data_IF_222592445327
#
_entry.id   IF_222592445327
#
_cell.length_a   1.000
_cell.length_b   1.000
_cell.length_c   1.000
_cell.angle_alpha   90.00
_cell.angle_beta   90.00
_cell.angle_gamma   90.00
#
_symmetry.space_group_name_H-M   'P 1'
#
loop_
_entity.id
_entity.type
_entity.pdbx_description
1 polymer ?
#
# COMPACT_ATOMS: atom_id res chain seq x y z
N UNK A 1 -11.61 26.06 -21.97
CA UNK A 1 -10.35 27.10 -22.67
C UNK A 1 -11.47 28.50 -23.04
N UNK A 2 -12.38 28.59 -23.88
CA UNK A 2 -13.30 29.54 -23.97
C UNK A 2 -13.93 30.48 -22.82
N UNK A 3 -14.49 29.87 -21.93
CA UNK A 3 -15.41 29.82 -20.85
C UNK A 3 -14.44 30.76 -20.23
N UNK A 4 -13.37 30.05 -19.93
CA UNK A 4 -12.43 30.86 -19.15
C UNK A 4 -11.98 32.22 -19.18
N UNK A 5 -11.68 32.58 -21.07
CA UNK A 5 -11.20 33.84 -21.89
C UNK A 5 -12.76 34.47 -21.50
N UNK A 6 -13.53 34.03 -21.53
CA UNK A 6 -14.81 34.81 -21.45
C UNK A 6 -15.18 35.76 -20.00
N UNK A 7 -14.87 34.31 -19.37
CA UNK A 7 -14.64 35.23 -17.81
C UNK A 7 -14.04 36.15 -17.43
N UNK A 8 -12.51 36.10 -17.76
CA UNK A 8 -11.47 37.14 -18.33
C UNK A 8 -11.89 38.20 -18.76
N UNK A 9 -12.74 37.71 -19.70
CA UNK A 9 -13.02 39.43 -20.68
C UNK A 9 -13.59 40.55 -19.98
N UNK A 10 -15.38 39.28 -19.20
CA UNK A 10 -15.70 40.21 -18.76
C UNK A 10 -15.40 41.32 -17.56
N UNK A 11 -14.32 40.40 -16.93
CA UNK A 11 -13.52 40.67 -15.72
C UNK A 11 -13.00 42.04 -16.17
N UNK A 12 -11.85 41.97 -16.78
CA UNK A 12 -10.84 42.93 -17.22
C UNK A 12 -11.89 44.21 -18.31
N UNK A 13 -13.14 43.91 -18.86
CA UNK A 13 -13.59 44.92 -19.14
C UNK A 13 -14.16 46.26 -18.30
N UNK A 14 -14.54 45.18 -16.88
CA UNK A 14 -15.13 46.15 -15.39
C UNK A 14 -13.70 46.64 -15.50
N UNK A 15 -12.49 46.30 -14.97
CA UNK A 15 -11.04 46.84 -14.50
C UNK A 15 -11.10 47.77 -15.78
N UNK A 16 -11.10 48.07 -17.03
CA UNK A 16 -11.15 49.23 -18.07
C UNK A 16 -11.96 50.10 -17.42
N UNK A 17 -13.11 49.90 -17.55
CA UNK A 17 -14.01 50.37 -17.40
C UNK A 17 -14.15 51.39 -16.02
N UNK A 18 -13.81 50.93 -15.13
CA UNK A 18 -12.95 51.52 -13.71
C UNK A 18 -11.66 52.63 -14.14
N UNK A 19 -10.74 52.42 -14.33
CA UNK A 19 -9.84 52.97 -14.94
C UNK A 19 -10.32 54.27 -15.63
N UNK A 20 -11.09 54.43 -16.36
CA UNK A 20 -11.56 55.31 -17.55
C UNK A 20 -12.27 56.14 -16.71
N UNK A 21 -13.39 55.51 -15.51
CA UNK A 21 -14.04 56.48 -15.12
C UNK A 21 -13.08 57.47 -14.01
N UNK A 22 -12.09 57.10 -13.04
CA UNK A 22 -11.65 57.13 -12.35
C UNK A 22 -10.22 58.32 -12.69
N UNK A 23 -9.97 58.27 -14.29
CA UNK A 23 -9.66 59.71 -15.45
C UNK A 23 -10.17 60.30 -15.44
N UNK A 24 -11.20 60.10 -15.43
CA UNK A 24 -12.71 61.04 -15.60
C UNK A 24 -12.75 61.78 -14.55
N UNK A 25 -12.72 61.36 -13.61
CA UNK A 25 -12.81 61.78 -12.37
C UNK A 25 -11.60 62.55 -12.16
N UNK A 26 -9.92 62.59 -12.37
CA UNK A 26 -9.21 62.94 -12.64
C UNK A 26 -8.96 64.36 -13.43
N UNK A 27 -9.46 64.18 -14.21
CA UNK A 27 -9.50 65.38 -15.27
C UNK A 27 -10.56 66.25 -15.64
N UNK A 28 -11.55 65.85 -14.04
CA UNK A 28 -12.67 66.93 -14.66
C UNK A 28 -12.10 68.39 -13.78
N UNK A 29 -13.32 69.30 -14.26
CA UNK A 29 -13.08 70.65 -13.97
C UNK A 29 -14.64 70.63 -13.49
N UNK A 30 -15.31 71.63 -12.53
CA UNK A 30 -16.45 72.05 -11.84
C UNK A 30 -17.79 71.91 -12.37
N UNK A 31 -17.94 71.95 -13.71
CA UNK A 31 -19.25 72.26 -13.92
C UNK A 31 -19.47 71.34 -15.40
N UNK A 32 -19.31 69.99 -14.98
CA UNK A 32 -19.76 68.79 -15.82
C UNK A 32 -19.53 67.40 -14.87
N UNK A 33 -20.91 67.17 -14.30
CA UNK A 33 -21.03 65.64 -13.70
C UNK A 33 -21.60 64.71 -14.38
N UNK A 34 -20.05 63.81 -14.96
CA UNK A 34 -20.89 62.22 -15.18
C UNK A 34 -21.55 61.22 -14.05
N UNK A 35 -22.32 60.67 -13.85
CA UNK A 35 -23.15 59.81 -13.48
C UNK A 35 -23.14 58.87 -13.98
N UNK A 36 -22.41 57.58 -13.14
CA UNK A 36 -22.60 56.34 -13.79
C UNK A 36 -23.10 55.19 -13.35
N UNK A 37 -24.20 54.58 -13.17
CA UNK A 37 -24.95 53.46 -12.57
C UNK A 37 -24.26 52.38 -12.82
N UNK A 38 -22.94 51.80 -12.13
CA UNK A 38 -22.24 50.58 -12.45
C UNK A 38 -22.99 49.64 -12.13
N UNK A 39 -24.41 49.28 -11.02
CA UNK A 39 -24.80 48.36 -11.10
C UNK A 39 -25.44 47.80 -12.54
N UNK A 40 -26.57 48.84 -13.06
CA UNK A 40 -26.78 48.96 -14.21
C UNK A 40 -26.59 48.33 -15.21
N UNK A 41 -25.22 48.92 -15.67
CA UNK A 41 -24.01 48.74 -16.55
C UNK A 41 -23.52 47.56 -16.77
N UNK A 42 -23.48 47.13 -15.70
CA UNK A 42 -22.91 45.71 -15.32
C UNK A 42 -23.50 44.36 -14.85
N UNK A 43 -24.90 44.62 -14.84
CA UNK A 43 -25.82 43.64 -14.63
C UNK A 43 -26.26 42.73 -15.23
N UNK A 44 -25.91 43.03 -16.73
CA UNK A 44 -26.01 41.79 -17.98
C UNK A 44 -24.55 41.19 -18.09
N UNK A 45 -23.70 41.79 -18.14
CA UNK A 45 -21.96 41.23 -18.31
C UNK A 45 -21.59 40.35 -16.76
N UNK A 46 -21.97 40.91 -15.42
CA UNK A 46 -21.67 39.73 -14.17
C UNK A 46 -22.63 38.69 -14.04
N UNK A 47 -24.21 38.78 -14.89
CA UNK A 47 -25.07 37.85 -15.03
C UNK A 47 -24.70 36.60 -15.87
N UNK A 48 -23.62 37.33 -17.31
CA UNK A 48 -23.26 36.18 -18.61
C UNK A 48 -21.95 35.32 -17.86
N UNK A 49 -20.79 35.92 -16.71
CA UNK A 49 -19.57 36.15 -16.22
C UNK A 49 -20.47 34.78 -15.21
N UNK A 50 -21.11 34.74 -14.31
CA UNK A 50 -21.79 33.99 -13.64
C UNK A 50 -21.99 32.85 -14.20
N UNK A 51 -23.23 32.59 -15.49
CA UNK A 51 -23.79 31.39 -16.33
C UNK A 51 -22.12 30.83 -16.93
N UNK A 52 -21.35 31.44 -16.97
CA UNK A 52 -20.10 30.94 -17.79
C UNK A 52 -19.65 29.85 -16.65
N UNK A 53 -19.50 30.55 -15.43
CA UNK A 53 -18.77 30.00 -14.05
C UNK A 53 -19.60 28.83 -13.60
N UNK A 54 -20.60 28.80 -14.06
CA UNK A 54 -21.76 27.81 -13.53
C UNK A 54 -21.40 26.06 -14.59
N UNK A 55 -21.25 26.71 -15.82
CA UNK A 55 -21.11 25.90 -16.94
C UNK A 55 -19.38 25.39 -16.92
N UNK A 56 -18.57 25.97 -15.94
CA UNK A 56 -17.06 25.38 -15.33
C UNK A 56 -17.51 24.21 -14.42
N UNK A 57 -17.92 24.58 -13.64
CA UNK A 57 -18.49 23.43 -12.64
C UNK A 57 -19.25 22.40 -13.60
N UNK A 58 -20.27 22.21 -14.35
CA UNK A 58 -20.42 21.10 -15.41
C UNK A 58 -19.29 20.44 -15.75
N UNK A 59 -18.01 21.40 -16.43
CA UNK A 59 -17.51 20.22 -16.85
C UNK A 59 -16.31 19.95 -16.03
N UNK A 60 -15.74 20.36 -15.10
CA UNK A 60 -15.70 20.03 -13.46
C UNK A 60 -16.44 18.58 -13.41
N UNK A 61 -17.30 18.67 -13.67
CA UNK A 61 -18.49 17.41 -12.81
C UNK A 61 -18.09 16.42 -13.86
N UNK A 62 -17.89 16.94 -14.98
CA UNK A 62 -17.75 15.53 -16.34
C UNK A 62 -16.31 15.07 -16.19
N UNK A 63 -15.42 15.86 -15.76
CA UNK A 63 -13.73 15.07 -15.32
C UNK A 63 -13.81 14.23 -14.25
N UNK A 64 -14.65 14.40 -13.27
CA UNK A 64 -14.89 13.65 -11.88
C UNK A 64 -15.57 12.71 -12.05
N UNK A 65 -16.76 12.56 -13.31
CA UNK A 65 -17.57 11.46 -13.06
C UNK A 65 -17.08 10.31 -14.15
N UNK A 66 -17.29 11.33 -14.99
CA UNK A 66 -17.03 10.35 -16.49
C UNK A 66 -16.11 10.46 -17.39
N UNK A 67 -14.87 10.86 -16.59
CA UNK A 67 -13.52 10.41 -17.02
C UNK A 67 -13.19 11.22 -18.21
N UNK A 68 -13.69 11.73 -19.10
CA UNK A 68 -13.74 12.38 -20.27
C UNK A 68 -12.53 13.83 -20.27
N UNK A 69 -11.43 13.09 -20.42
CA UNK A 69 -10.15 14.11 -20.56
C UNK A 69 -10.71 15.36 -21.93
N UNK A 70 -10.42 16.47 -21.75
CA UNK A 70 -10.55 17.40 -22.68
C UNK A 70 -9.93 16.98 -23.95
N UNK A 71 -9.02 16.25 -24.11
CA UNK A 71 -8.53 16.35 -25.74
C UNK A 71 -9.92 14.92 -26.39
N UNK A 72 -10.09 14.05 -25.67
CA UNK A 72 -11.47 12.84 -26.44
C UNK A 72 -13.01 14.18 -26.84
N UNK A 73 -13.02 14.79 -26.11
CA UNK A 73 -14.27 15.57 -26.88
C UNK A 73 -13.78 16.21 -27.76
N UNK A 74 -12.48 16.55 -28.02
CA UNK A 74 -12.23 17.44 -29.61
C UNK A 74 -11.93 16.24 -31.14
N UNK A 75 -11.88 15.30 -30.10
CA UNK A 75 -11.59 14.55 -31.29
C UNK A 75 -12.99 14.22 -31.55
N UNK A 76 -13.88 13.27 -30.85
CA UNK A 76 -15.67 13.32 -30.69
C UNK A 76 -15.86 14.21 -31.57
N UNK A 77 -15.60 15.65 -31.52
CA UNK A 77 -16.51 16.66 -32.14
C UNK A 77 -15.93 16.76 -33.76
N UNK A 78 -14.48 16.58 -34.10
CA UNK A 78 -14.25 16.64 -35.43
C UNK A 78 -14.74 15.46 -36.40
N UNK A 79 -15.10 14.79 -35.88
CA UNK A 79 -15.72 13.10 -36.43
C UNK A 79 -17.35 13.32 -36.41
N UNK A 80 -17.50 14.18 -35.62
CA UNK A 80 -19.40 14.84 -35.46
C UNK A 80 -19.73 15.51 -36.40
N UNK A 81 -18.71 16.68 -36.69
CA UNK A 81 -19.22 17.75 -37.84
C UNK A 81 -18.91 16.98 -39.19
N UNK A 82 -17.98 16.25 -39.38
CA UNK A 82 -17.95 14.96 -40.52
C UNK A 82 -19.03 14.41 -41.16
N UNK A 83 -19.91 13.62 -40.21
CA UNK A 83 -21.01 13.11 -40.31
C UNK A 83 -22.39 13.46 -40.77
N UNK A 84 -22.63 14.48 -41.18
CA UNK A 84 -24.18 15.49 -41.04
C UNK A 84 -24.39 14.42 -42.55
N UNK A 85 -24.62 13.21 -42.69
CA UNK A 85 -25.64 12.53 -43.51
C UNK A 85 -26.75 11.65 -42.81
N UNK A 86 -27.94 12.19 -43.66
CA UNK A 86 -29.05 11.80 -42.84
C UNK A 86 -29.10 9.70 -42.83
N UNK A 87 -29.36 9.83 -41.67
CA UNK A 87 -29.84 7.76 -41.34
C UNK A 87 -28.59 7.51 -40.51
N UNK A 88 -27.85 7.42 -38.95
CA UNK A 88 -28.56 6.43 -37.97
C UNK A 88 -28.12 6.92 -36.67
N UNK A 89 -29.28 7.69 -36.03
CA UNK A 89 -29.30 8.05 -34.59
C UNK A 89 -28.69 6.71 -33.51
N UNK A 90 -28.25 5.86 -33.48
CA UNK A 90 -28.66 4.66 -32.84
C UNK A 90 -27.06 4.13 -32.40
N UNK A 91 -25.68 4.54 -33.02
CA UNK A 91 -24.49 4.30 -33.55
C UNK A 91 -23.95 5.25 -32.73
N UNK A 92 -24.03 6.26 -32.18
CA UNK A 92 -23.30 7.14 -31.18
C UNK A 92 -23.20 6.52 -29.54
N UNK A 93 -23.35 5.87 -29.88
CA UNK A 93 -22.81 4.41 -28.11
C UNK A 93 -21.50 3.69 -28.31
N UNK A 94 -20.96 3.79 -29.21
CA UNK A 94 -20.05 2.66 -29.20
C UNK A 94 -18.53 3.16 -28.82
N UNK A 95 -18.28 4.44 -29.07
CA UNK A 95 -16.37 4.72 -28.85
C UNK A 95 -16.03 5.41 -27.77
N UNK A 96 -16.18 4.60 -26.81
CA UNK A 96 -15.48 5.45 -25.73
C UNK A 96 -14.13 5.29 -25.99
N UNK A 97 -13.52 5.90 -26.05
CA UNK A 97 -11.70 5.80 -25.99
C UNK A 97 -11.39 4.97 -25.19
N UNK A 98 -10.40 4.19 -25.17
CA UNK A 98 -9.86 3.15 -24.04
C UNK A 98 -8.99 3.79 -23.09
N UNK A 99 -8.87 5.03 -23.08
CA UNK A 99 -8.46 5.78 -21.62
C UNK A 99 -9.49 6.17 -20.39
N UNK A 100 -10.90 5.76 -21.07
CA UNK A 100 -12.10 6.02 -19.64
C UNK A 100 -12.00 4.62 -19.40
N UNK A 101 -11.38 3.72 -19.42
CA UNK A 101 -12.06 2.54 -18.70
C UNK A 101 -11.54 2.76 -17.33
N UNK A 102 -12.36 2.13 -16.15
CA UNK A 102 -12.28 1.98 -14.49
C UNK A 102 -10.92 1.50 -14.43
N UNK A 103 -9.59 1.28 -13.97
CA UNK A 103 -8.58 0.25 -13.39
C UNK A 103 -9.47 -0.47 -12.91
N UNK A 104 -8.70 -1.57 -12.83
CA UNK A 104 -8.78 -2.78 -12.19
C UNK A 104 -8.89 -2.88 -10.75
N UNK A 105 -9.90 -2.98 -9.82
CA UNK A 105 -10.12 -2.98 -8.35
C UNK A 105 -9.59 -4.44 -8.10
N UNK A 106 -8.71 -4.95 -7.37
CA UNK A 106 -8.26 -6.43 -6.71
C UNK A 106 -9.33 -6.61 -6.05
N UNK A 107 -9.65 -8.33 -6.00
CA UNK A 107 -10.37 -9.11 -5.40
C UNK A 107 -11.98 -9.53 -5.77
N UNK A 108 -11.90 -10.85 -6.56
CA UNK A 108 -12.49 -10.68 -7.59
C UNK A 108 -14.50 -10.45 -7.10
N UNK A 109 -14.69 -10.17 -5.83
CA UNK A 109 -16.08 -9.80 -5.51
C UNK A 109 -16.09 -8.32 -5.65
N UNK A 110 -15.51 -7.76 -4.38
CA UNK A 110 -15.30 -6.47 -4.07
C UNK A 110 -15.01 -5.18 -5.16
N UNK A 111 -14.01 -5.87 -6.08
CA UNK A 111 -13.23 -4.95 -7.17
C UNK A 111 -14.69 -4.71 -7.99
N UNK A 112 -15.39 -5.74 -8.33
CA UNK A 112 -16.80 -5.70 -9.26
C UNK A 112 -17.58 -4.89 -8.69
N UNK A 113 -18.39 -4.96 -7.21
CA UNK A 113 -19.17 -4.24 -6.42
C UNK A 113 -18.25 -2.68 -6.71
N UNK A 114 -17.47 -2.53 -6.37
CA UNK A 114 -16.86 -0.99 -6.47
C UNK A 114 -16.87 -0.45 -8.01
N UNK A 115 -16.36 -1.65 -8.89
CA UNK A 115 -16.59 -0.90 -10.67
C UNK A 115 -17.83 -0.55 -10.56
N UNK A 116 -18.81 -1.72 -10.36
CA UNK A 116 -20.06 -1.25 -10.64
C UNK A 116 -20.83 -0.06 -9.78
N UNK A 117 -20.68 0.44 -8.40
CA UNK A 117 -20.99 1.75 -7.75
C UNK A 117 -20.11 2.73 -8.85
N UNK A 118 -19.06 3.11 -9.40
CA UNK A 118 -18.43 3.99 -10.06
C UNK A 118 -19.01 4.02 -11.46
N UNK A 119 -19.78 3.32 -12.51
CA UNK A 119 -20.64 2.75 -13.32
C UNK A 119 -21.93 3.49 -13.40
N UNK A 120 -22.26 3.17 -12.10
CA UNK A 120 -23.82 3.40 -11.49
C UNK A 120 -23.79 4.83 -11.08
N UNK A 121 -22.47 5.73 -10.23
CA UNK A 121 -22.48 7.25 -10.34
C UNK A 121 -22.49 8.24 -11.84
N UNK A 122 -21.51 6.95 -12.42
CA UNK A 122 -21.52 8.22 -13.91
C UNK A 122 -22.96 7.89 -14.55
N UNK A 123 -23.46 6.80 -14.65
CA UNK A 123 -24.88 6.59 -15.43
C UNK A 123 -25.20 7.96 -14.81
N UNK A 124 -25.59 8.10 -13.47
CA UNK A 124 -26.51 9.34 -13.03
C UNK A 124 -26.06 10.73 -12.92
N UNK A 125 -25.01 10.75 -13.12
CA UNK A 125 -24.17 12.64 -13.67
C UNK A 125 -24.51 12.02 -14.89
N UNK A 126 -24.49 11.40 -16.07
CA UNK A 126 -24.70 11.82 -17.62
C UNK A 126 -26.61 11.73 -17.18
N UNK A 127 -26.94 11.48 -16.83
CA UNK A 127 -28.62 11.45 -16.70
C UNK A 127 -29.26 12.93 -16.33
N UNK A 128 -28.30 13.75 -15.46
CA UNK A 128 -27.91 14.97 -14.76
C UNK A 128 -27.67 15.97 -15.37
N UNK A 129 -26.81 15.52 -16.92
CA UNK A 129 -26.31 16.41 -18.18
C UNK A 129 -27.12 16.22 -18.94
N UNK A 130 -27.90 15.27 -19.44
CA UNK A 130 -28.59 15.20 -19.93
C UNK A 130 -30.13 16.22 -20.17
N UNK A 131 -30.77 15.96 -18.82
CA UNK A 131 -31.76 17.72 -18.31
C UNK A 131 -31.38 18.05 -18.58
N UNK A 132 -29.83 19.10 -18.21
CA UNK A 132 -29.62 19.94 -18.89
C UNK A 132 -29.62 20.30 -20.08
N UNK A 133 -29.07 19.63 -21.10
CA UNK A 133 -29.25 20.07 -22.54
C UNK A 133 -30.53 19.26 -23.40
N UNK A 134 -31.83 19.01 -22.45
CA UNK A 134 -33.09 18.95 -23.03
C UNK A 134 -33.13 20.23 -22.57
N UNK A 135 -33.21 21.50 -21.92
CA UNK A 135 -33.66 22.23 -21.68
C UNK A 135 -33.97 23.32 -23.02
N UNK A 136 -35.21 23.89 -23.19
CA UNK A 136 -35.58 24.46 -24.77
C UNK A 136 -35.44 25.99 -24.52
N UNK A 137 -34.77 26.85 -23.63
CA UNK A 137 -34.53 28.04 -23.47
C UNK A 137 -32.85 27.65 -23.68
N UNK A 138 -32.25 28.93 -24.24
CA UNK A 138 -31.15 29.82 -24.65
C UNK A 138 -30.06 29.68 -23.14
N UNK A 139 -29.18 28.79 -22.52
CA UNK A 139 -29.10 28.83 -21.26
C UNK A 139 -27.77 30.15 -21.49
N UNK A 140 -27.66 30.95 -22.22
CA UNK A 140 -26.95 32.69 -22.11
C UNK A 140 -27.80 33.54 -21.92
N UNK A 141 -28.90 33.18 -22.04
CA UNK A 141 -29.73 34.71 -22.28
C UNK A 141 -30.47 34.89 -20.57
N UNK A 142 -29.46 35.81 -20.52
CA UNK A 142 -29.51 36.71 -18.86
C UNK A 142 -30.45 36.97 -18.10
N UNK A 143 -31.55 37.40 -19.30
CA UNK A 143 -32.79 37.62 -18.51
C UNK A 143 -33.94 36.41 -18.27
N UNK A 144 -33.93 35.41 -18.76
CA UNK A 144 -34.15 34.55 -18.14
C UNK A 144 -33.90 33.88 -16.89
N UNK A 145 -34.85 34.07 -15.80
CA UNK A 145 -34.42 33.69 -14.91
C UNK A 145 -33.99 31.90 -14.16
N UNK A 146 -34.75 31.35 -15.18
CA UNK A 146 -35.26 29.91 -15.08
C UNK A 146 -33.82 29.04 -14.79
N UNK A 147 -32.92 29.77 -15.54
CA UNK A 147 -31.38 29.02 -15.63
C UNK A 147 -30.42 29.04 -13.75
N UNK A 148 -31.03 29.38 -13.38
CA UNK A 148 -30.55 29.81 -11.63
C UNK A 148 -31.23 28.48 -10.81
N UNK A 149 -32.46 28.48 -11.12
CA UNK A 149 -33.73 26.67 -10.71
C UNK A 149 -32.56 25.67 -11.12
N UNK A 150 -32.85 25.66 -12.81
CA UNK A 150 -31.72 24.12 -12.83
C UNK A 150 -30.27 24.03 -12.70
N UNK A 151 -29.66 25.16 -12.76
CA UNK A 151 -28.20 25.01 -11.92
C UNK A 151 -28.25 24.51 -10.57
N UNK A 152 -28.97 25.13 -10.10
CA UNK A 152 -28.76 24.69 -8.45
C UNK A 152 -29.82 23.66 -8.22
N UNK A 153 -30.39 23.25 -9.04
CA UNK A 153 -30.77 21.63 -8.84
C UNK A 153 -29.60 20.79 -9.17
N UNK A 154 -29.03 20.75 -10.60
CA UNK A 154 -27.88 19.97 -10.69
C UNK A 154 -27.27 20.08 -9.66
N UNK A 155 -26.51 20.77 -9.28
CA UNK A 155 -25.54 21.62 -8.42
C UNK A 155 -25.99 20.74 -7.03
N UNK A 156 -27.01 20.65 -6.58
CA UNK A 156 -27.42 19.82 -4.94
C UNK A 156 -26.86 18.56 -5.66
N UNK A 157 -27.59 17.84 -6.85
CA UNK A 157 -27.96 16.57 -7.83
C UNK A 157 -26.05 16.16 -7.41
N UNK A 158 -24.81 17.00 -7.95
CA UNK A 158 -23.51 16.67 -8.02
C UNK A 158 -23.11 16.48 -6.53
N UNK A 159 -23.24 17.09 -5.36
CA UNK A 159 -23.20 17.39 -4.46
C UNK A 159 -23.40 15.50 -3.69
N UNK A 160 -25.33 15.12 -3.79
CA UNK A 160 -25.35 13.91 -3.55
C UNK A 160 -24.43 13.06 -4.10
N UNK A 161 -23.90 12.69 -5.43
CA UNK A 161 -22.75 12.12 -5.97
C UNK A 161 -21.93 12.20 -5.51
N UNK A 162 -21.06 13.10 -4.77
CA UNK A 162 -19.63 13.60 -4.39
C UNK A 162 -19.31 12.66 -3.10
N UNK A 163 -20.97 12.99 -2.50
CA UNK A 163 -21.32 11.99 -1.37
C UNK A 163 -21.67 10.28 -1.85
N UNK A 164 -22.50 9.84 -2.42
CA UNK A 164 -22.08 8.66 -3.07
C UNK A 164 -20.63 8.13 -2.89
N UNK A 165 -20.10 8.99 -4.24
CA UNK A 165 -18.32 8.40 -4.28
C UNK A 165 -17.78 8.19 -3.11
N UNK A 166 -17.94 9.01 -1.90
CA UNK A 166 -17.50 9.02 -0.51
C UNK A 166 -17.83 8.12 0.37
N UNK A 167 -19.06 7.66 0.18
CA UNK A 167 -18.93 6.16 0.58
C UNK A 167 -18.76 5.14 -0.46
N UNK A 168 -18.69 5.26 -2.00
CA UNK A 168 -17.84 3.69 -2.21
C UNK A 168 -16.85 3.91 -1.66
N UNK A 169 -16.27 4.64 -1.95
CA UNK A 169 -14.40 5.00 -1.35
C UNK A 169 -14.45 4.64 -0.01
N UNK A 170 -15.28 4.99 1.04
CA UNK A 170 -14.95 3.92 2.22
C UNK A 170 -15.43 2.63 2.69
N UNK A 171 -16.63 2.14 1.53
CA UNK A 171 -16.90 1.20 1.67
C UNK A 171 -15.49 0.18 0.63
N UNK A 172 -14.66 0.61 0.01
CA UNK A 172 -13.83 0.28 -0.49
C UNK A 172 -12.55 0.24 0.90
N UNK A 173 -12.18 0.87 1.52
CA UNK A 173 -11.44 0.58 2.67
C UNK A 173 -11.83 -0.22 4.00
N UNK A 174 -13.40 0.09 4.15
CA UNK A 174 -13.69 -1.04 5.32
C UNK A 174 -13.28 -2.30 5.91
N UNK A 175 -12.62 -2.99 4.91
CA UNK A 175 -12.25 -4.43 5.36
C UNK A 175 -10.74 -4.57 4.64
N UNK A 176 -10.21 -3.15 4.94
CA UNK A 176 -8.81 -4.16 4.33
C UNK A 176 -7.66 -3.70 5.72
N UNK A 177 -7.12 -4.56 5.81
CA UNK A 177 -6.24 -5.14 6.47
C UNK A 177 -4.56 -5.18 6.14
N UNK A 178 -4.34 -4.77 5.01
CA UNK A 178 -2.71 -5.55 4.56
C UNK A 178 -2.59 -3.77 3.94
N UNK A 179 -1.51 -3.45 4.19
CA UNK A 179 -1.28 -2.45 4.14
C UNK A 179 -0.50 -1.86 2.50
N UNK A 180 -0.29 -3.50 1.80
CA UNK A 180 -0.52 -3.32 0.29
C UNK A 180 -1.41 -3.25 -0.21
N UNK A 181 -2.33 -3.41 0.31
CA UNK A 181 -4.28 -3.53 -0.33
C UNK A 181 -4.48 -1.90 -0.06
N UNK A 182 -4.10 -1.72 0.85
CA UNK A 182 -4.07 0.03 1.15
C UNK A 182 -3.75 0.76 0.06
N UNK A 183 -2.71 0.84 0.06
CA UNK A 183 -1.84 1.44 -1.03
C UNK A 183 -2.48 0.87 -2.48
N UNK A 184 -2.71 -0.23 -3.02
CA UNK A 184 -3.02 0.10 -4.36
C UNK A 184 -4.67 0.49 -4.50
N UNK A 185 -5.21 0.37 -3.33
CA UNK A 185 -6.53 1.64 -3.58
C UNK A 185 -6.20 2.77 -3.37
N UNK A 186 -5.47 3.19 -2.44
CA UNK A 186 -5.01 4.44 -2.64
C UNK A 186 -4.41 5.36 -4.09
N UNK A 187 -4.12 4.62 -4.94
CA UNK A 187 -3.47 4.68 -6.06
C UNK A 187 -3.92 5.13 -7.10
N UNK A 188 -5.23 3.99 -6.81
CA UNK A 188 -6.28 3.92 -7.89
C UNK A 188 -6.98 4.95 -7.81
N UNK A 189 -7.33 5.51 -6.17
CA UNK A 189 -8.38 6.73 -5.91
C UNK A 189 -8.13 8.09 -5.99
N UNK A 190 -6.66 8.24 -5.85
CA UNK A 190 -6.17 8.84 -6.37
C UNK A 190 -5.73 9.95 -7.68
N UNK A 191 -6.00 9.22 -8.72
CA UNK A 191 -5.90 8.96 -9.86
C UNK A 191 -6.96 9.94 -10.27
N UNK A 192 -8.14 9.25 -9.48
CA UNK A 192 -9.69 9.05 -10.30
C UNK A 192 -10.41 10.49 -9.23
N UNK A 193 -9.66 11.02 -7.65
CA UNK A 193 -10.03 12.28 -7.41
C UNK A 193 -9.47 13.42 -8.19
N UNK A 194 -10.67 14.32 -8.80
CA UNK A 194 -10.14 15.37 -9.70
C UNK A 194 -11.28 17.10 -8.39
N UNK A 195 -12.44 15.92 -7.83
CA UNK A 195 -12.54 17.34 -7.11
C UNK A 195 -12.32 17.40 -5.66
N UNK A 196 -12.12 18.61 -5.10
CA UNK A 196 -12.11 18.90 -3.46
C UNK A 196 -12.96 17.68 -2.87
N UNK A 197 -13.89 17.43 -2.69
CA UNK A 197 -14.08 17.01 -1.77
C UNK A 197 -14.22 15.15 -1.91
N UNK A 198 -13.92 15.06 -2.71
CA UNK A 198 -13.12 13.44 -3.06
C UNK A 198 -11.92 13.70 -2.43
N UNK A 199 -10.94 14.58 -3.26
CA UNK A 199 -9.68 15.05 -2.51
C UNK A 199 -9.65 14.15 -1.18
N UNK A 200 -10.36 15.29 -1.05
CA UNK A 200 -9.90 15.25 0.92
C UNK A 200 -10.38 13.85 1.61
N UNK A 201 -11.31 12.94 0.58
CA UNK A 201 -11.51 11.82 1.47
C UNK A 201 -10.71 10.86 1.08
N UNK A 202 -9.76 11.06 -0.28
CA UNK A 202 -8.62 10.22 -0.09
C UNK A 202 -7.59 10.58 0.57
N UNK A 203 -6.94 11.72 0.73
CA UNK A 203 -6.50 12.09 1.81
C UNK A 203 -6.95 11.93 3.30
N UNK A 204 -8.01 12.00 3.45
CA UNK A 204 -8.53 10.88 4.84
C UNK A 204 -8.21 9.54 5.02
N UNK A 205 -7.90 9.21 4.01
CA UNK A 205 -7.59 7.16 3.68
C UNK A 205 -6.37 7.05 3.63
N UNK A 206 -5.33 8.53 3.30
CA UNK A 206 -3.88 8.09 3.10
C UNK A 206 -3.88 7.77 5.13
N UNK A 207 -4.59 8.83 5.50
CA UNK A 207 -4.33 8.44 7.20
C UNK A 207 -4.32 7.20 7.34
N UNK A 208 -5.33 6.85 7.61
CA UNK A 208 -6.39 5.38 7.68
C UNK A 208 -4.97 4.58 7.51
N UNK A 209 -4.36 4.63 6.23
CA UNK A 209 -3.16 3.57 6.06
C UNK A 209 -1.90 3.92 6.64
N UNK A 210 -1.45 4.73 6.61
CA UNK A 210 -0.58 5.19 8.08
C UNK A 210 -0.67 4.86 9.46
N UNK A 211 -1.71 4.66 9.52
CA UNK A 211 -2.78 4.29 10.91
C UNK A 211 -2.58 2.40 11.16
N UNK A 212 -2.53 2.21 9.97
CA UNK A 212 -2.85 0.96 9.50
C UNK A 212 -0.98 0.49 9.88
N UNK A 213 -0.20 0.44 9.37
CA UNK A 213 0.83 0.75 9.22
C UNK A 213 1.77 0.62 10.62
N UNK A 214 1.32 2.07 11.24
CA UNK A 214 1.77 2.15 12.44
C UNK A 214 1.21 0.94 13.34
N UNK A 215 -0.29 0.52 13.55
CA UNK A 215 -0.71 -0.92 13.68
C UNK A 215 0.16 -2.01 13.56
N UNK A 216 0.60 -2.60 12.42
CA UNK A 216 1.29 -3.27 12.02
C UNK A 216 2.51 -3.47 12.44
N UNK A 217 3.17 -2.41 12.54
CA UNK A 217 4.39 -2.32 13.52
C UNK A 217 4.30 -2.56 15.18
N UNK A 218 3.43 -2.33 15.60
CA UNK A 218 2.94 -2.40 16.88
C UNK A 218 2.69 -4.42 17.16
N UNK A 219 1.60 -4.65 16.11
CA UNK A 219 1.57 -5.67 16.08
C UNK A 219 2.99 -6.49 16.15
N UNK A 220 3.63 -6.56 15.46
CA UNK A 220 5.07 -7.27 14.89
C UNK A 220 6.07 -6.87 16.40
N UNK A 221 6.06 -5.78 16.83
CA UNK A 221 7.14 -5.48 18.16
C UNK A 221 6.16 -6.66 19.17
N UNK A 222 5.00 -6.85 18.97
CA UNK A 222 4.20 -7.52 20.34
C UNK A 222 4.89 -9.10 20.19
N UNK A 223 4.73 -9.48 18.78
CA UNK A 223 5.04 -10.74 18.73
C UNK A 223 6.45 -11.31 18.99
N UNK A 224 7.19 -10.25 18.62
CA UNK A 224 8.34 -10.37 18.78
C UNK A 224 8.84 -10.15 20.44
N UNK A 225 8.15 -9.58 21.49
CA UNK A 225 8.32 -9.38 22.55
C UNK A 225 8.03 -10.71 23.58
N UNK A 226 6.83 -11.10 23.14
CA UNK A 226 6.45 -12.25 23.70
C UNK A 226 7.27 -13.73 23.43
N UNK A 227 7.72 -13.70 22.05
CA UNK A 227 8.17 -14.74 21.64
C UNK A 227 9.29 -14.55 21.11
N UNK A 228 10.25 -13.73 21.64
CA UNK A 228 11.80 -13.45 21.83
C UNK A 228 12.61 -14.56 22.57
N UNK A 229 11.92 -14.95 23.80
CA UNK A 229 12.75 -16.09 24.33
C UNK A 229 12.65 -17.27 23.94
N UNK A 230 11.46 -17.68 23.58
CA UNK A 230 11.25 -18.71 22.73
C UNK A 230 10.87 -18.97 21.58
N UNK A 231 11.41 -18.36 19.95
CA UNK A 231 10.84 -18.15 18.85
C UNK A 231 10.35 -19.16 17.93
N UNK A 232 9.34 -19.14 17.75
CA UNK A 232 8.59 -20.50 16.77
C UNK A 232 9.57 -21.18 15.63
N UNK A 233 10.29 -21.80 16.23
CA UNK A 233 11.49 -22.52 15.71
C UNK A 233 10.97 -23.44 14.92
N UNK A 234 10.94 -24.51 13.58
CA UNK A 234 10.53 -25.46 13.26
C UNK A 234 11.41 -26.81 13.74
N UNK A 235 11.36 -27.84 13.72
CA UNK A 235 12.16 -28.73 14.21
C UNK A 235 13.67 -29.23 14.24
N UNK A 236 13.81 -28.57 12.81
CA UNK A 236 15.14 -28.87 11.89
C UNK A 236 15.89 -27.55 12.04
N UNK A 237 15.25 -26.37 12.70
CA UNK A 237 16.17 -24.83 12.92
C UNK A 237 16.75 -24.82 14.02
N UNK A 238 18.29 -24.16 13.40
CA UNK A 238 19.03 -24.29 14.63
C UNK A 238 18.88 -22.59 15.73
N UNK A 239 19.25 -22.97 17.00
CA UNK A 239 18.83 -22.48 18.35
C UNK A 239 19.10 -21.02 18.10
N UNK A 240 20.45 -20.32 17.32
CA UNK A 240 20.88 -18.63 17.54
C UNK A 240 20.33 -18.39 15.90
N UNK A 241 20.58 -18.95 14.80
CA UNK A 241 20.52 -18.69 13.87
C UNK A 241 19.16 -19.13 13.18
N UNK A 242 18.12 -19.62 13.72
CA UNK A 242 17.19 -19.85 13.07
C UNK A 242 16.46 -18.68 13.78
N UNK A 243 16.51 -18.13 15.48
CA UNK A 243 16.16 -17.10 16.20
C UNK A 243 16.34 -15.85 15.25
N UNK A 244 17.66 -15.93 15.04
CA UNK A 244 17.94 -14.26 13.80
C UNK A 244 17.13 -14.79 12.78
N UNK A 245 16.95 -15.82 12.22
CA UNK A 245 16.06 -15.38 10.81
C UNK A 245 14.48 -15.15 10.70
N UNK A 246 14.18 -16.00 12.04
CA UNK A 246 12.85 -15.39 12.56
C UNK A 246 12.75 -13.69 12.47
N UNK A 247 13.40 -13.36 13.42
CA UNK A 247 13.52 -11.44 13.22
C UNK A 247 13.90 -11.20 12.13
N UNK A 248 15.17 -11.63 11.38
CA UNK A 248 14.89 -10.97 10.01
C UNK A 248 13.89 -11.69 9.01
N UNK A 249 12.79 -12.28 9.41
CA UNK A 249 11.81 -12.28 8.94
C UNK A 249 10.80 -11.34 9.05
N UNK A 250 10.78 -11.39 10.17
CA UNK A 250 9.87 -9.86 10.91
C UNK A 250 10.46 -8.19 10.15
N UNK A 251 11.76 -8.22 10.33
CA UNK A 251 12.26 -7.15 9.68
C UNK A 251 11.95 -6.72 8.38
N UNK A 252 11.90 -8.33 7.51
CA UNK A 252 11.31 -7.79 6.11
C UNK A 252 9.70 -7.39 5.76
N UNK A 253 8.93 -8.29 7.00
CA UNK A 253 7.81 -7.87 6.50
C UNK A 253 7.54 -6.42 6.94
N UNK A 254 7.70 -5.71 7.63
CA UNK A 254 7.62 -4.89 8.30
C UNK A 254 8.62 -3.60 7.23
N UNK A 255 9.71 -4.13 6.75
CA UNK A 255 10.56 -2.89 5.33
C UNK A 255 9.64 -3.31 4.59
N UNK A 256 8.90 -4.44 3.88
CA UNK A 256 8.49 -4.58 2.38
C UNK A 256 7.30 -3.54 2.73
N UNK A 257 6.69 -3.27 4.04
CA UNK A 257 5.27 -2.41 3.82
C UNK A 257 6.09 -1.34 3.99
N UNK A 258 6.57 -0.38 4.52
CA UNK A 258 7.37 0.83 4.77
C UNK A 258 7.89 1.66 3.53
N UNK A 259 8.12 0.42 2.55
CA UNK A 259 8.42 0.77 0.98
C UNK A 259 7.87 0.88 0.13
N UNK A 260 6.42 0.16 0.43
CA UNK A 260 5.09 0.42 -0.82
C UNK A 260 5.33 1.83 0.11
N UNK A 261 4.96 2.48 1.56
CA UNK A 261 4.24 3.44 1.66
C UNK A 261 4.82 4.63 1.40
N UNK A 262 6.86 4.56 1.21
CA UNK A 262 7.38 5.74 1.07
C UNK A 262 7.05 5.92 -0.62
N UNK A 263 7.42 5.13 -1.29
CA UNK A 263 6.78 5.07 -2.65
C UNK A 263 5.71 5.89 -2.95
N UNK A 264 4.58 5.01 -1.94
CA UNK A 264 3.24 6.20 -2.37
C UNK A 264 3.28 7.32 -1.76
N UNK A 265 4.27 7.78 -0.67
CA UNK A 265 4.74 9.53 -0.74
C UNK A 265 4.66 10.36 -1.76
N UNK A 266 5.27 9.82 -3.03
CA UNK A 266 5.41 10.67 -4.12
C UNK A 266 4.30 11.58 -5.05
N UNK A 267 3.08 10.92 -4.86
CA UNK A 267 1.76 10.94 -5.37
C UNK A 267 0.96 11.38 -4.15
N UNK A 268 0.88 11.35 -2.97
CA UNK A 268 0.17 11.22 -2.22
C UNK A 268 0.75 12.63 -1.11
N UNK A 269 -0.38 13.22 -0.31
CA UNK A 269 -0.58 14.63 0.01
C UNK A 269 0.53 14.35 1.58
N UNK A 270 1.68 15.04 1.66
CA UNK A 270 2.53 14.35 2.63
C UNK A 270 1.41 14.68 4.13
N UNK A 271 1.92 13.50 4.62
CA UNK A 271 0.72 14.34 5.97
C UNK A 271 1.58 13.78 6.88
N UNK A 272 1.41 14.26 8.67
CA UNK A 272 1.97 14.26 9.67
C UNK A 272 2.54 12.86 10.38
N UNK A 273 1.45 12.13 9.88
CA UNK A 273 1.38 10.12 10.21
C UNK A 273 2.19 9.63 10.23
N UNK A 274 3.14 10.34 8.76
CA UNK A 274 4.41 9.48 7.66
C UNK A 274 5.80 9.39 8.90
N UNK A 275 5.81 10.65 9.31
CA UNK A 275 6.93 11.30 10.34
C UNK A 275 7.01 9.89 11.76
N UNK A 276 5.58 9.78 11.83
CA UNK A 276 5.33 9.09 13.07
C UNK A 276 5.64 7.56 13.19
N UNK A 277 5.16 7.17 11.48
CA UNK A 277 5.60 5.74 11.27
C UNK A 277 7.07 5.60 10.40
N UNK A 278 7.51 6.51 10.24
CA UNK A 278 8.77 6.23 9.67
C UNK A 278 9.60 6.22 11.30
N UNK A 279 9.52 6.87 12.56
CA UNK A 279 10.02 6.94 13.64
C UNK A 279 9.53 5.45 14.25
N UNK A 280 8.62 4.67 14.36
CA UNK A 280 8.38 3.74 14.76
C UNK A 280 8.84 2.56 13.40
N UNK A 281 9.28 2.46 12.62
CA UNK A 281 9.96 1.42 11.59
C UNK A 281 11.40 1.42 12.18
N UNK A 282 12.09 2.84 12.15
CA UNK A 282 13.30 2.76 12.47
C UNK A 282 13.29 2.08 13.53
N UNK A 283 12.84 2.43 14.67
CA UNK A 283 12.80 1.87 15.95
C UNK A 283 12.51 -0.02 15.98
N UNK A 284 11.91 -0.24 15.48
CA UNK A 284 11.39 -1.56 15.55
C UNK A 284 12.75 -2.08 14.46
N UNK A 285 13.31 -1.94 13.38
CA UNK A 285 14.40 -2.26 12.85
C UNK A 285 15.73 -2.50 13.84
N UNK A 286 15.92 -1.11 14.64
CA UNK A 286 16.87 -0.93 15.60
C UNK A 286 16.95 -2.21 16.78
N UNK A 287 15.51 -2.63 17.21
CA UNK A 287 15.43 -3.84 18.08
C UNK A 287 15.61 -5.04 17.37
N UNK A 288 15.42 -5.12 16.38
CA UNK A 288 15.66 -6.65 15.79
C UNK A 288 16.52 -6.72 15.13
N UNK A 289 17.57 -5.72 14.91
CA UNK A 289 19.38 -5.80 14.82
C UNK A 289 19.98 -6.17 15.89
N UNK A 290 19.43 -5.41 16.71
CA UNK A 290 20.82 -5.73 18.18
C UNK A 290 20.21 -7.07 18.71
N UNK A 291 18.84 -8.06 18.25
CA UNK A 291 18.64 -9.02 18.82
C UNK A 291 19.32 -10.03 17.70
N UNK A 292 19.14 -9.56 16.82
CA UNK A 292 20.14 -10.83 15.62
C UNK A 292 21.91 -10.19 16.23
N UNK A 293 22.25 -9.52 16.08
CA UNK A 293 23.45 -8.97 16.86
C UNK A 293 24.17 -10.05 17.92
N UNK A 294 23.17 -9.58 18.86
CA UNK A 294 23.44 -10.26 20.47
C UNK A 294 23.17 -12.14 20.18
N UNK A 295 22.39 -12.91 19.53
CA UNK A 295 22.18 -14.19 18.82
C UNK A 295 23.07 -14.35 18.01
N UNK A 296 24.02 -13.48 17.27
CA UNK A 296 25.25 -14.13 16.96
C UNK A 296 26.70 -14.16 17.57
N UNK A 297 26.31 -13.02 18.67
CA UNK A 297 27.79 -12.82 19.78
C UNK A 297 27.45 -14.16 20.48
N UNK A 298 26.45 -14.34 21.20
CA UNK A 298 26.24 -15.33 21.75
C UNK A 298 27.33 -16.86 21.66
N UNK A 299 26.58 -17.13 19.91
CA UNK A 299 26.76 -18.45 19.16
C UNK A 299 28.17 -18.42 19.11
N UNK A 300 28.93 -17.48 18.75
CA UNK A 300 29.87 -16.91 18.54
C UNK A 300 30.94 -17.55 19.83
N UNK A 301 30.77 -16.64 20.90
CA UNK A 301 30.49 -17.32 22.41
C UNK A 301 30.90 -18.45 23.08
N UNK A 302 29.88 -19.28 22.24
CA UNK A 302 29.05 -20.21 22.96
C UNK A 302 30.35 -21.43 22.09
N UNK A 303 30.65 -21.41 20.82
CA UNK A 303 31.74 -21.75 19.72
C UNK A 303 32.99 -21.72 20.82
N UNK A 304 33.48 -20.59 21.15
CA UNK A 304 34.76 -20.27 21.61
C UNK A 304 35.11 -20.86 23.01
N UNK A 305 33.62 -20.83 23.88
CA UNK A 305 33.84 -21.58 25.39
C UNK A 305 33.92 -23.25 24.75
N UNK A 306 33.30 -24.11 24.12
CA UNK A 306 32.98 -25.49 23.59
C UNK A 306 34.92 -25.74 22.94
N UNK A 307 35.45 -24.56 22.07
CA UNK A 307 36.98 -24.55 22.24
C UNK A 307 37.65 -24.67 23.51
N UNK A 308 38.02 -23.81 24.61
CA UNK A 308 37.93 -23.66 25.69
C UNK A 308 37.89 -24.48 26.46
N UNK A 309 37.06 -25.25 26.64
CA UNK A 309 36.60 -25.68 27.97
C UNK A 309 36.89 -27.78 27.45
N UNK A 310 37.21 -27.94 25.86
CA UNK A 310 37.67 -28.84 25.52
C UNK A 310 39.34 -28.90 25.62
N UNK A 311 40.16 -28.51 26.54
CA UNK A 311 41.32 -28.00 26.25
C UNK A 311 42.15 -29.16 25.00
N UNK A 312 43.18 -28.82 24.11
CA UNK A 312 43.81 -28.91 23.39
C UNK A 312 43.27 -30.77 22.46
N UNK A 313 42.12 -31.18 22.57
CA UNK A 313 41.06 -32.15 22.20
C UNK A 313 40.32 -31.29 21.35
N UNK A 314 40.72 -31.22 20.00
CA UNK A 314 39.96 -30.12 19.21
C UNK A 314 38.29 -30.94 18.87
N UNK A 315 37.37 -30.43 18.35
CA UNK A 315 36.20 -30.21 17.99
C UNK A 315 36.21 -31.59 16.45
N UNK A 316 37.87 -31.46 16.23
CA UNK A 316 38.27 -32.07 15.52
C UNK A 316 38.22 -34.14 15.64
N UNK A 317 38.46 -33.86 17.01
CA UNK A 317 38.75 -35.24 17.72
C UNK A 317 37.43 -36.02 17.69
N UNK A 318 36.69 -35.28 17.94
CA UNK A 318 35.43 -36.00 17.60
C UNK A 318 34.73 -36.26 16.33
N UNK A 319 34.75 -35.89 15.32
CA UNK A 319 35.28 -36.17 14.19
C UNK A 319 35.81 -37.64 13.55
N UNK A 320 37.09 -38.05 14.21
CA UNK A 320 37.91 -39.34 14.67
C UNK A 320 36.69 -40.22 15.33
N UNK A 321 35.73 -39.96 15.69
CA UNK A 321 35.21 -40.92 16.47
C UNK A 321 34.09 -41.94 15.31
N UNK A 322 34.36 -43.49 15.48
CA UNK A 322 33.18 -44.04 14.55
C UNK A 322 32.27 -43.87 14.35
N UNK A 323 31.69 -43.66 13.81
CA UNK A 323 30.32 -42.79 12.56
C UNK A 323 29.12 -44.57 13.11
N UNK A 324 29.71 -45.39 13.26
CA UNK A 324 28.52 -46.69 13.70
C UNK A 324 29.34 -47.45 14.43
N UNK A 325 28.63 -47.51 15.66
CA UNK A 325 28.68 -48.14 16.65
C UNK A 325 27.18 -49.29 16.91
N UNK A 326 28.20 -50.41 17.43
CA UNK A 326 26.89 -51.44 18.15
C UNK A 326 26.87 -50.60 19.83
N UNK A 327 25.27 -50.43 19.72
CA UNK A 327 24.57 -50.00 20.78
C UNK A 327 25.23 -51.46 22.07
N UNK A 328 25.70 -50.79 22.81
CA UNK A 328 26.19 -51.74 24.54
C UNK A 328 25.71 -51.90 25.19
N UNK A 329 24.73 -52.96 26.05
CA UNK A 329 24.21 -53.11 27.15
C UNK A 329 25.11 -52.09 28.12
N UNK A 330 24.44 -50.78 28.73
CA UNK A 330 24.96 -50.44 29.89
C UNK A 330 24.85 -51.76 31.26
N UNK A 331 26.17 -52.07 31.77
CA UNK A 331 26.22 -52.67 33.14
C UNK A 331 25.42 -51.94 34.05
N UNK A 332 24.55 -52.40 34.56
CA UNK A 332 23.94 -51.37 35.75
C UNK A 332 24.76 -51.09 37.01
N UNK A 333 25.29 -49.51 36.90
CA UNK A 333 25.66 -48.98 37.89
C UNK A 333 25.00 -47.47 38.32
N UNK A 334 24.39 -46.94 37.20
CA UNK A 334 23.40 -45.66 38.16
C UNK A 334 22.31 -45.95 37.79
N UNK A 335 21.43 -45.37 38.94
CA UNK A 335 20.19 -45.66 38.93
C UNK A 335 19.33 -44.10 38.64
N UNK A 336 20.04 -43.06 37.90
CA UNK A 336 19.78 -42.07 37.27
C UNK A 336 18.78 -41.76 36.15
N UNK A 337 18.63 -43.03 35.00
CA UNK A 337 18.31 -42.72 34.11
C UNK A 337 17.35 -44.00 33.57
N UNK A 338 16.49 -44.52 34.54
CA UNK A 338 15.03 -44.83 34.10
C UNK A 338 14.09 -44.58 33.78
N UNK A 339 13.64 -43.13 33.92
CA UNK A 339 12.50 -42.56 33.12
C UNK A 339 12.93 -42.31 31.65
N UNK A 340 13.76 -42.56 31.31
CA UNK A 340 14.45 -42.02 29.93
C UNK A 340 13.94 -43.10 28.71
N UNK A 341 13.99 -44.25 29.03
CA UNK A 341 14.10 -45.53 28.64
C UNK A 341 12.94 -46.53 28.19
N UNK A 342 11.32 -45.45 28.93
CA UNK A 342 10.57 -46.44 28.83
C UNK A 342 9.57 -46.01 27.53
N UNK A 343 9.49 -44.45 27.35
CA UNK A 343 9.25 -43.74 26.14
C UNK A 343 9.30 -44.28 24.80
N UNK A 344 10.81 -44.51 24.96
CA UNK A 344 11.49 -44.87 23.47
C UNK A 344 11.29 -46.46 22.75
N UNK A 345 10.78 -47.23 23.78
CA UNK A 345 10.63 -48.26 23.46
C UNK A 345 9.35 -48.66 22.87
N UNK A 346 8.54 -47.84 22.66
CA UNK A 346 6.99 -48.13 22.08
C UNK A 346 7.22 -47.58 20.52
N UNK A 347 8.55 -47.40 19.70
CA UNK A 347 8.27 -47.50 18.53
C UNK A 347 9.10 -48.71 17.75
N UNK A 348 9.25 -49.66 18.50
CA UNK A 348 9.76 -50.79 17.48
C UNK A 348 8.88 -51.46 17.27
N UNK A 349 8.45 -51.66 16.38
CA UNK A 349 7.45 -52.03 15.10
C UNK A 349 7.56 -54.02 15.82
N UNK A 350 6.21 -53.97 16.61
CA UNK A 350 5.79 -55.22 16.84
C UNK A 350 6.22 -56.50 15.81
N UNK A 351 7.00 -57.27 16.21
CA UNK A 351 7.95 -58.04 15.70
C UNK A 351 8.63 -59.37 15.94
N UNK A 352 8.09 -60.42 16.88
CA UNK A 352 8.52 -61.36 17.47
C UNK A 352 9.24 -61.41 18.34
N UNK A 353 8.65 -61.83 19.64
CA UNK A 353 9.50 -62.18 21.00
C UNK A 353 10.58 -63.24 20.42
N UNK A 354 12.02 -63.26 20.89
CA UNK A 354 12.76 -63.88 21.11
C UNK A 354 13.97 -64.32 20.24
N UNK A 355 14.21 -62.71 20.25
CA UNK A 355 15.83 -62.99 19.91
C UNK A 355 16.39 -61.78 20.31
N UNK A 356 17.35 -61.87 20.89
CA UNK A 356 18.07 -60.01 21.87
C UNK A 356 17.70 -59.52 20.46
N UNK A 357 17.81 -58.05 20.84
CA UNK A 357 17.99 -56.89 19.42
C UNK A 357 19.31 -56.16 20.19
N UNK A 358 20.14 -57.21 20.14
CA UNK A 358 21.61 -56.90 20.14
C UNK A 358 22.60 -56.21 19.06
N UNK A 359 21.77 -56.18 17.91
CA UNK A 359 22.64 -56.14 17.01
C UNK A 359 21.97 -54.51 16.14
N UNK A 360 21.59 -53.40 16.83
CA UNK A 360 21.12 -52.46 16.59
C UNK A 360 22.35 -51.36 16.32
N UNK A 361 22.51 -51.29 15.13
CA UNK A 361 23.70 -50.03 14.72
C UNK A 361 23.00 -48.80 14.68
N UNK A 362 23.68 -48.20 15.83
CA UNK A 362 23.07 -46.67 16.00
C UNK A 362 24.21 -45.51 15.56
N UNK A 363 24.06 -44.48 14.99
CA UNK A 363 24.86 -43.47 14.29
C UNK A 363 24.78 -42.69 15.46
N UNK A 364 26.59 -43.04 15.87
CA UNK A 364 26.98 -42.13 16.42
C UNK A 364 27.76 -40.22 16.03
N UNK A 365 27.09 -39.86 15.36
CA UNK A 365 27.51 -38.44 14.60
C UNK A 365 27.24 -37.87 16.56
N UNK A 366 28.00 -36.89 16.59
CA UNK A 366 28.02 -36.40 17.65
C UNK A 366 26.99 -35.38 17.36
N UNK A 367 25.14 -34.87 18.39
CA UNK A 367 25.02 -33.82 18.15
C UNK A 367 25.26 -32.80 18.44
N UNK A 368 26.36 -32.17 19.07
CA UNK A 368 26.73 -30.81 19.17
C UNK A 368 27.38 -30.34 17.60
N UNK A 369 28.24 -31.25 16.79
CA UNK A 369 28.89 -31.20 15.65
C UNK A 369 27.62 -30.82 14.63
N UNK A 370 26.43 -31.49 14.45
CA UNK A 370 25.32 -31.92 14.03
C UNK A 370 24.77 -30.22 13.81
N UNK A 371 24.35 -30.16 15.24
CA UNK A 371 23.75 -28.37 15.33
C UNK A 371 24.60 -27.45 14.97
N UNK A 372 25.97 -27.49 15.03
CA UNK A 372 27.01 -26.55 14.61
C UNK A 372 26.97 -26.19 13.37
N UNK A 373 27.02 -27.71 12.43
CA UNK A 373 26.71 -27.47 10.86
C UNK A 373 25.46 -26.64 10.26
N UNK A 374 24.24 -27.45 11.03
CA UNK A 374 23.17 -26.23 10.76
C UNK A 374 23.43 -25.23 10.92
N UNK A 375 23.89 -24.74 11.86
CA UNK A 375 24.01 -23.21 12.41
C UNK A 375 24.67 -21.95 11.06
N UNK A 376 25.99 -23.00 10.77
CA UNK A 376 26.77 -22.54 9.83
C UNK A 376 26.19 -22.24 8.62
N UNK A 377 24.90 -22.82 8.19
CA UNK A 377 24.56 -23.08 6.58
C UNK A 377 23.20 -21.77 7.20
N UNK A 378 22.79 -21.88 8.60
CA UNK A 378 21.98 -21.10 8.21
C UNK A 378 22.45 -19.34 8.53
N UNK A 379 23.37 -19.17 8.72
CA UNK A 379 23.88 -18.00 8.96
C UNK A 379 24.73 -17.49 7.67
N UNK A 380 25.37 -18.68 6.75
CA UNK A 380 25.46 -17.92 6.03
C UNK A 380 24.47 -17.60 4.78
N UNK A 381 22.78 -17.33 4.83
CA UNK A 381 22.08 -17.27 4.08
C UNK A 381 21.55 -15.93 4.70
N UNK A 382 22.50 -14.75 5.57
CA UNK A 382 22.70 -13.91 5.77
C UNK A 382 23.29 -13.17 4.77
N UNK A 383 24.05 -13.25 3.94
CA UNK A 383 24.77 -13.18 2.66
C UNK A 383 26.10 -11.64 2.99
N UNK A 384 26.49 -12.83 3.75
CA UNK A 384 27.53 -11.81 3.83
C UNK A 384 27.66 -11.00 5.47
N UNK A 385 26.57 -10.75 5.87
CA UNK A 385 25.90 -9.51 6.86
C UNK A 385 27.09 -10.06 8.66
N UNK A 386 27.23 -11.68 8.54
CA UNK A 386 27.54 -12.21 9.94
C UNK A 386 29.04 -13.18 8.68
N UNK A 387 30.15 -13.23 9.35
CA UNK A 387 31.57 -13.51 9.70
C UNK A 387 31.65 -14.91 9.97
N UNK A 388 31.28 -16.41 9.64
CA UNK A 388 31.64 -17.53 10.19
C UNK A 388 32.78 -17.41 10.34
N UNK A 389 32.71 -17.47 12.21
CA UNK A 389 34.52 -17.94 12.66
C UNK A 389 35.21 -18.96 11.94
N UNK A 390 36.53 -18.42 11.85
CA UNK A 390 37.41 -19.63 11.32
C UNK A 390 37.47 -21.02 12.06
N UNK A 391 36.89 -21.20 13.46
CA UNK A 391 36.72 -22.85 13.67
C UNK A 391 35.83 -23.50 13.44
N UNK A 392 34.82 -22.78 12.51
CA UNK A 392 32.93 -23.09 12.30
C UNK A 392 33.82 -23.43 11.09
N UNK A 393 34.31 -22.77 10.21
CA UNK A 393 34.70 -23.18 8.60
C UNK A 393 35.45 -23.95 8.58
N UNK A 394 36.84 -24.19 9.32
CA UNK A 394 37.44 -25.52 9.13
C UNK A 394 36.74 -26.81 9.17
N UNK A 395 35.76 -26.98 10.32
CA UNK A 395 35.45 -28.10 10.68
C UNK A 395 34.44 -28.25 9.80
N UNK A 396 33.79 -27.26 9.29
CA UNK A 396 32.78 -27.68 8.05
C UNK A 396 33.38 -27.63 6.87
N UNK A 397 34.48 -27.75 6.54
CA UNK A 397 35.24 -27.76 5.29
C UNK A 397 35.67 -29.44 5.85
N UNK A 398 35.58 -30.04 6.79
CA UNK A 398 36.25 -31.41 6.93
C UNK A 398 35.01 -32.22 7.00
N UNK A 399 33.58 -31.73 7.18
CA UNK A 399 32.73 -32.31 7.01
C UNK A 399 32.20 -33.10 5.69
N UNK A 400 32.76 -32.29 4.68
CA UNK A 400 32.34 -32.32 3.08
C UNK A 400 33.26 -33.47 3.14
N UNK A 401 34.43 -33.93 3.42
CA UNK A 401 35.40 -34.89 3.44
C UNK A 401 35.03 -36.45 4.06
N UNK A 402 33.86 -36.38 5.18
CA UNK A 402 33.39 -37.28 5.82
C UNK A 402 31.88 -37.60 5.30
N UNK A 403 31.30 -36.91 4.27
CA UNK A 403 29.95 -37.51 3.19
C UNK A 403 30.41 -39.02 3.04
N UNK A 404 30.08 -39.48 3.69
CA UNK A 404 29.57 -41.66 2.98
C UNK A 404 28.88 -41.00 2.23
#
# INVERSE_FOLDING_TARGET
VALQESIQCGVFWKHIYRKTVNAIKVAHTSELHWSFDEPSIFAHVDAFVQRCRDLMEICEGRIQFCRQSVVEWRDNFEDAESEIGDNDTENIKGSFSSHCRLPHFGGSRRGHEITKALVDIRSQFDGYVNKLHALEYNIFDVKTSLWHEDFNTFKHAVKDLEVVYANVLNAAFENVTQVSEAISLLEIFNELAKRDAVIRCVEKKTLDAYALFTKTVESLRQVFDEQRREPPLRANEPKFAGAALWASSLARVVRDAWVLLHEASSYLTKMREADDGEVAYVQLLAVLNDYKASRYKEWVQSLEAHSSMIGESNLLSKLEIPLMRRRALFSDTDESTQDLMTIRESLVLNGSSGMGCTNLIECNFDQELQCMFVEVQFWERFNGEYTIPYIAHDICNQYEKLRI
#
